data_IF_680292501520
#
_entry.id   IF_680292501520
#
_cell.length_a   1.000
_cell.length_b   1.000
_cell.length_c   1.000
_cell.angle_alpha   90.00
_cell.angle_beta   90.00
_cell.angle_gamma   90.00
#
_symmetry.space_group_name_H-M   'P 1'
#
loop_
_entity.id
_entity.type
_entity.pdbx_description
1 polymer ?
#
# COMPACT_ATOMS: atom_id res chain seq x y z
N UNK A 1 -17.54 10.51 7.93
CA UNK A 1 -17.49 9.71 6.75
C UNK A 1 -17.76 8.16 6.84
N UNK A 2 -18.62 7.99 5.64
CA UNK A 2 -19.14 6.42 6.25
C UNK A 2 -17.33 6.04 5.71
N UNK A 3 -17.76 4.59 7.22
CA UNK A 3 -16.89 3.66 6.57
C UNK A 3 -16.03 2.98 5.35
N UNK A 4 -16.60 2.76 4.41
CA UNK A 4 -16.75 2.11 3.38
C UNK A 4 -16.23 3.25 2.41
N UNK A 5 -16.73 4.46 2.35
CA UNK A 5 -15.79 5.66 1.95
C UNK A 5 -14.40 5.58 1.88
N UNK A 6 -13.96 5.46 2.98
CA UNK A 6 -12.33 5.16 3.90
C UNK A 6 -11.56 4.11 3.49
N UNK A 7 -12.29 3.27 3.08
CA UNK A 7 -12.17 1.80 3.01
C UNK A 7 -11.73 1.84 1.02
N UNK A 8 -12.93 2.07 0.36
CA UNK A 8 -12.97 2.84 -1.00
C UNK A 8 -11.50 3.31 -1.62
N UNK A 9 -11.32 4.22 -0.71
CA UNK A 9 -10.02 5.22 -0.90
C UNK A 9 -8.60 4.85 -0.63
N UNK A 10 -8.94 3.97 0.46
CA UNK A 10 -7.44 3.34 0.42
C UNK A 10 -7.08 2.17 -0.16
N UNK A 11 -8.65 1.42 -0.75
CA UNK A 11 -8.11 0.65 -2.11
C UNK A 11 -7.70 1.74 -3.21
N UNK A 12 -8.31 2.54 -3.48
CA UNK A 12 -7.89 3.15 -4.56
C UNK A 12 -6.57 3.60 -4.60
N UNK A 13 -5.96 3.86 -3.67
CA UNK A 13 -4.66 4.45 -3.70
C UNK A 13 -3.59 3.30 -3.66
N UNK A 14 -4.11 1.96 -2.98
CA UNK A 14 -3.19 0.64 -3.16
C UNK A 14 -3.16 0.41 -4.86
N UNK A 15 -4.55 0.25 -5.29
CA UNK A 15 -4.60 -0.21 -6.52
C UNK A 15 -3.69 0.68 -7.59
N UNK A 16 -3.58 1.85 -7.20
CA UNK A 16 -3.13 3.35 -8.32
C UNK A 16 -1.53 3.02 -8.22
N UNK A 17 -0.92 3.01 -7.20
CA UNK A 17 0.32 2.74 -6.94
C UNK A 17 0.92 1.48 -7.44
N UNK A 18 -0.16 -0.13 -7.67
CA UNK A 18 0.18 -0.86 -8.12
C UNK A 18 0.76 -0.98 -9.71
N UNK A 19 -0.51 -0.24 -10.27
CA UNK A 19 -0.56 0.08 -11.47
C UNK A 19 0.59 0.50 -12.29
N UNK A 20 0.74 1.93 -11.73
CA UNK A 20 1.95 2.94 -12.00
C UNK A 20 3.56 1.91 -11.55
N UNK A 21 3.57 0.82 -10.82
CA UNK A 21 4.68 -0.15 -10.85
C UNK A 21 4.63 -0.92 -11.86
N UNK A 22 3.57 -1.62 -12.26
CA UNK A 22 3.39 -2.47 -13.74
C UNK A 22 3.58 -1.56 -14.57
N UNK A 23 2.96 -0.81 -14.94
CA UNK A 23 3.77 -0.10 -16.08
C UNK A 23 4.56 0.20 -16.56
N UNK A 24 5.56 0.67 -15.19
CA UNK A 24 6.80 1.22 -14.72
C UNK A 24 8.19 -0.05 -15.45
N UNK A 25 7.39 -1.34 -14.79
CA UNK A 25 8.16 -2.42 -14.86
C UNK A 25 8.43 -2.95 -16.43
N UNK A 26 7.11 -2.43 -16.93
CA UNK A 26 6.65 -3.22 -18.33
C UNK A 26 7.29 -2.10 -19.23
N UNK A 27 7.55 -0.83 -18.49
CA UNK A 27 8.29 -0.03 -19.28
C UNK A 27 10.26 -0.38 -19.56
N UNK A 28 10.65 -0.54 -18.83
CA UNK A 28 11.67 -1.19 -18.42
C UNK A 28 12.02 -2.42 -19.17
N UNK A 29 10.74 -3.49 -19.20
CA UNK A 29 11.29 -4.89 -19.65
C UNK A 29 11.24 -4.26 -21.17
N UNK A 30 10.32 -3.08 -21.87
CA UNK A 30 10.43 -3.60 -23.43
C UNK A 30 11.51 -2.24 -23.25
N UNK A 31 12.41 -2.26 -23.13
CA UNK A 31 13.59 -1.46 -22.63
C UNK A 31 13.59 -0.33 -23.65
N UNK A 32 12.49 0.50 -23.14
CA UNK A 32 12.55 1.77 -23.19
C UNK A 32 13.53 2.89 -23.13
N UNK A 33 14.27 2.90 -23.31
CA UNK A 33 15.73 3.83 -23.04
C UNK A 33 15.38 5.36 -22.75
N UNK A 34 14.19 5.93 -23.27
CA UNK A 34 14.22 7.17 -23.46
C UNK A 34 13.46 7.26 -21.99
N UNK A 35 14.10 8.49 -21.43
CA UNK A 35 13.23 8.83 -20.21
C UNK A 35 11.86 9.87 -20.61
N UNK A 36 11.53 10.38 -21.29
CA UNK A 36 10.72 11.19 -22.14
C UNK A 36 9.41 10.09 -22.48
N UNK A 37 9.93 8.87 -22.81
CA UNK A 37 8.39 7.65 -23.06
C UNK A 37 7.64 7.37 -21.54
N UNK A 38 8.83 6.78 -20.70
CA UNK A 38 8.37 6.38 -18.87
C UNK A 38 7.44 7.57 -18.55
N UNK A 39 8.19 8.98 -19.15
CA UNK A 39 7.37 10.17 -18.07
C UNK A 39 5.89 10.20 -19.08
N UNK A 40 5.95 10.13 -20.07
CA UNK A 40 4.95 10.37 -21.30
C UNK A 40 3.82 9.08 -20.75
N UNK A 41 4.20 7.69 -20.26
CA UNK A 41 3.39 7.01 -19.96
C UNK A 41 2.80 6.81 -18.75
N UNK A 42 3.77 7.85 -17.58
CA UNK A 42 3.43 7.92 -16.45
C UNK A 42 2.27 8.85 -16.43
N UNK A 43 2.43 9.94 -16.74
CA UNK A 43 1.40 11.22 -17.27
C UNK A 43 0.03 10.69 -17.91
N UNK A 44 0.08 9.98 -18.60
CA UNK A 44 -1.15 8.93 -19.46
C UNK A 44 -1.83 8.29 -18.31
N UNK A 45 -0.98 7.66 -17.28
CA UNK A 45 -1.67 6.41 -16.27
C UNK A 45 -2.16 7.89 -15.41
N UNK A 46 -1.30 8.73 -14.82
CA UNK A 46 -1.84 9.88 -13.84
C UNK A 46 -2.91 10.71 -14.43
N UNK A 47 -3.18 10.73 -15.92
CA UNK A 47 -4.51 11.14 -16.50
C UNK A 47 -5.56 10.26 -15.91
N UNK A 48 -5.42 9.09 -16.94
CA UNK A 48 -6.26 8.38 -16.76
C UNK A 48 -7.02 7.86 -15.41
N UNK A 49 -6.42 8.02 -14.53
CA UNK A 49 -6.83 7.79 -12.67
C UNK A 49 -7.45 9.50 -12.36
N UNK A 50 -7.50 10.63 -12.53
CA UNK A 50 -7.76 11.39 -12.40
C UNK A 50 -9.72 11.58 -13.29
N UNK A 51 -9.18 10.87 -14.47
CA UNK A 51 -10.95 10.82 -14.85
C UNK A 51 -11.51 9.88 -14.32
N UNK A 52 -11.01 8.64 -13.86
CA UNK A 52 -11.56 7.70 -13.05
C UNK A 52 -12.00 8.18 -11.53
N UNK A 53 -11.58 9.11 -11.13
CA UNK A 53 -12.00 9.87 -9.89
C UNK A 53 -13.17 10.79 -10.27
N UNK A 54 -13.18 11.62 -11.17
CA UNK A 54 -13.96 12.53 -11.72
C UNK A 54 -15.57 11.94 -11.73
N UNK A 55 -15.48 10.60 -12.21
CA UNK A 55 -16.46 9.99 -12.27
C UNK A 55 -17.29 8.87 -10.94
N UNK A 56 -16.20 8.61 -10.47
CA UNK A 56 -16.66 8.47 -8.66
C UNK A 56 -17.14 9.41 -7.87
N UNK A 57 -17.14 10.83 -8.38
CA UNK A 57 -17.33 11.44 -7.66
C UNK A 57 -18.45 12.43 -8.14
N UNK A 58 -18.38 12.28 -9.06
CA UNK A 58 -20.00 12.91 -9.72
C UNK A 58 -21.24 12.42 -9.38
N UNK A 59 -21.21 11.20 -8.66
CA UNK A 59 -22.27 10.29 -8.36
C UNK A 59 -22.89 10.82 -6.70
N UNK A 60 -22.58 12.36 -6.00
CA UNK A 60 -22.63 12.59 -4.49
C UNK A 60 -23.89 13.43 -4.78
N UNK A 61 -24.58 13.53 -4.38
CA UNK A 61 -25.60 14.60 -5.40
C UNK A 61 -25.50 16.19 -4.06
N UNK A 62 -25.44 17.28 -4.67
CA UNK A 62 -24.47 18.22 -4.59
C UNK A 62 -25.59 19.02 -3.53
N UNK A 63 -25.06 19.54 -2.57
CA UNK A 63 -25.43 20.48 -1.55
C UNK A 63 -24.09 20.86 -1.02
N UNK A 64 -23.76 22.15 -1.13
CA UNK A 64 -23.17 23.03 0.20
C UNK A 64 -21.54 22.76 -0.05
N UNK A 65 -21.45 23.72 -0.51
CA UNK A 65 -19.70 24.64 -0.83
C UNK A 65 -18.84 24.00 -1.81
N UNK A 66 -18.20 24.39 -3.11
CA UNK A 66 -17.26 24.24 -3.82
C UNK A 66 -16.11 25.05 -3.26
N UNK A 67 -15.60 25.33 -2.40
CA UNK A 67 -14.34 25.46 -1.97
C UNK A 67 -13.78 24.16 -1.25
N UNK A 68 -15.09 23.43 -0.20
CA UNK A 68 -14.53 22.16 0.68
C UNK A 68 -14.39 21.18 -0.47
N UNK A 69 -14.84 21.27 -1.75
CA UNK A 69 -14.71 20.09 -2.93
C UNK A 69 -13.28 20.28 -3.82
N UNK A 70 -13.12 21.49 -3.96
CA UNK A 70 -11.63 21.96 -4.26
C UNK A 70 -10.43 21.39 -3.52
N UNK A 71 -10.83 22.02 -2.30
CA UNK A 71 -9.67 21.49 -1.59
C UNK A 71 -9.64 20.23 -0.85
N UNK A 72 -10.23 19.15 -0.85
CA UNK A 72 -11.00 17.86 -0.87
C UNK A 72 -10.13 17.15 -2.25
N UNK A 73 -10.22 17.78 -3.55
CA UNK A 73 -9.61 17.62 -4.42
C UNK A 73 -8.63 17.66 -4.85
N UNK A 74 -8.11 18.95 -4.07
CA UNK A 74 -6.70 19.05 -4.46
C UNK A 74 -5.40 18.24 -3.71
N UNK A 75 -6.11 17.58 -2.34
CA UNK A 75 -5.46 17.04 -1.48
C UNK A 75 -5.42 15.84 -2.13
N UNK A 76 -6.75 14.89 -2.21
CA UNK A 76 -6.22 13.79 -3.30
C UNK A 76 -5.70 13.74 -4.46
N UNK A 77 -5.53 14.82 -5.16
CA UNK A 77 -4.15 14.89 -6.20
C UNK A 77 -3.09 14.68 -5.73
N UNK A 78 -2.79 15.47 -4.70
CA UNK A 78 -1.28 15.84 -4.18
C UNK A 78 -0.74 14.16 -3.64
N UNK A 79 -1.58 13.63 -2.64
CA UNK A 79 -1.72 12.32 -2.04
C UNK A 79 -1.34 10.87 -3.35
N UNK A 80 -2.21 11.36 -4.55
CA UNK A 80 -2.16 9.99 -5.92
C UNK A 80 -0.80 10.52 -6.10
N UNK A 81 -0.42 11.99 -6.55
CA UNK A 81 0.96 11.83 -7.38
C UNK A 81 1.99 11.89 -6.13
N UNK A 82 1.82 12.17 -5.15
CA UNK A 82 2.81 11.96 -4.41
C UNK A 82 3.25 10.18 -4.34
N UNK A 83 2.11 9.46 -3.98
CA UNK A 83 1.90 8.04 -4.13
C UNK A 83 2.54 7.54 -5.37
N UNK A 84 2.25 7.78 -6.33
CA UNK A 84 3.04 7.67 -7.44
C UNK A 84 4.23 7.80 -7.86
N UNK A 85 4.69 9.07 -7.46
CA UNK A 85 6.13 9.41 -7.72
C UNK A 85 6.57 8.60 -6.25
N UNK A 86 6.36 8.57 -4.98
CA UNK A 86 7.17 7.28 -4.50
C UNK A 86 7.13 5.52 -4.90
N UNK A 87 6.29 5.64 -5.69
CA UNK A 87 6.68 4.18 -6.76
C UNK A 87 7.43 4.44 -7.54
N UNK A 88 7.39 5.44 -8.74
CA UNK A 88 8.30 5.33 -9.79
C UNK A 88 9.65 5.76 -9.17
N UNK A 89 10.27 5.92 -7.96
CA UNK A 89 11.27 6.25 -7.28
C UNK A 89 11.99 5.08 -7.07
N UNK A 90 10.65 4.24 -6.19
CA UNK A 90 10.91 2.82 -6.07
C UNK A 90 11.62 1.98 -7.08
N UNK A 91 10.99 2.41 -8.14
CA UNK A 91 10.89 1.02 -9.38
C UNK A 91 12.03 1.91 -10.05
N UNK A 92 12.59 3.26 -10.51
CA UNK A 92 13.81 3.75 -10.94
C UNK A 92 15.12 3.10 -10.03
N UNK A 93 14.94 3.15 -8.72
CA UNK A 93 15.70 2.46 -8.28
C UNK A 93 16.30 1.18 -8.40
N UNK A 94 15.10 0.34 -8.35
CA UNK A 94 14.99 -1.01 -8.75
C UNK A 94 15.87 -1.17 -9.70
N UNK A 95 15.15 -0.80 -11.11
CA UNK A 95 16.04 -0.82 -11.89
C UNK A 95 17.49 -0.42 -12.49
N UNK A 96 17.81 0.62 -11.60
CA UNK A 96 19.25 1.38 -11.93
C UNK A 96 20.41 0.51 -11.36
N UNK A 97 20.08 -0.91 -10.63
CA UNK A 97 21.09 -1.15 -9.63
C UNK A 97 22.09 -0.88 -8.74
N UNK A 98 21.45 0.52 -9.04
CA UNK A 98 22.82 1.27 -7.67
C UNK A 98 22.28 0.90 -6.47
N UNK A 99 22.24 0.06 -5.83
CA UNK A 99 22.71 -0.48 -4.38
C UNK A 99 22.10 -2.32 -4.00
N UNK A 100 23.00 -2.92 -4.42
CA UNK A 100 22.82 -4.08 -3.90
C UNK A 100 22.48 -4.27 -2.69
N UNK A 101 22.95 -3.24 -1.48
CA UNK A 101 22.68 -2.79 0.07
C UNK A 101 21.26 -2.85 0.01
N UNK A 102 20.84 -1.94 -0.86
CA UNK A 102 19.20 -1.39 -0.56
C UNK A 102 18.43 -2.26 -1.05
N UNK A 103 18.54 -3.00 -1.91
CA UNK A 103 18.01 -4.38 -2.15
C UNK A 103 17.29 -5.13 -1.53
N UNK A 104 18.41 -5.12 -0.43
CA UNK A 104 18.15 -6.60 0.68
C UNK A 104 17.42 -6.09 1.71
N UNK A 105 17.54 -4.67 1.83
CA UNK A 105 16.71 -3.58 2.93
C UNK A 105 15.22 -3.78 2.39
N UNK A 106 14.82 -3.08 1.02
CA UNK A 106 13.93 -3.06 0.19
C UNK A 106 12.92 -4.30 0.34
N UNK A 107 13.96 -6.03 0.02
CA UNK A 107 13.26 -7.03 -0.07
C UNK A 107 12.65 -7.23 1.66
N UNK A 108 13.83 -7.22 2.56
CA UNK A 108 13.41 -7.61 3.71
C UNK A 108 11.96 -6.64 4.53
N UNK A 109 12.11 -5.35 3.86
CA UNK A 109 10.78 -4.49 4.22
C UNK A 109 9.40 -4.83 3.63
N UNK A 110 9.73 -5.11 2.66
CA UNK A 110 8.68 -6.04 1.29
C UNK A 110 8.35 -7.42 2.20
N UNK A 111 9.26 -8.20 2.33
CA UNK A 111 8.16 -9.15 2.88
C UNK A 111 7.92 -8.80 4.59
N UNK A 112 8.39 -8.19 5.02
CA UNK A 112 7.55 -7.61 6.69
C UNK A 112 5.95 -7.08 5.65
N UNK A 113 5.66 -6.18 4.91
CA UNK A 113 4.43 -5.48 4.61
C UNK A 113 3.90 -6.53 4.53
N UNK A 114 4.01 -7.24 3.45
CA UNK A 114 2.65 -8.67 3.14
C UNK A 114 2.46 -9.23 4.28
N UNK A 115 3.68 -9.76 5.39
CA UNK A 115 2.80 -10.45 6.17
C UNK A 115 2.74 -10.01 7.23
N UNK A 116 2.79 -8.71 7.53
CA UNK A 116 1.93 -8.24 8.76
C UNK A 116 0.55 -7.77 7.77
N UNK A 117 0.27 -7.60 6.74
CA UNK A 117 -0.76 -6.79 6.42
C UNK A 117 -1.79 -8.60 6.44
N UNK A 118 -0.96 -9.52 6.45
CA UNK A 118 -1.95 -11.15 6.57
C UNK A 118 -2.73 -11.21 7.97
N UNK A 119 -1.53 -11.11 9.10
CA UNK A 119 -1.87 -11.22 10.37
C UNK A 119 -2.35 -10.20 10.98
N UNK A 120 -2.25 -8.75 10.68
CA UNK A 120 -2.71 -7.71 11.61
C UNK A 120 -4.22 -7.90 11.85
N UNK A 121 -5.62 -7.69 10.97
CA UNK A 121 -6.44 -8.02 11.29
C UNK A 121 -7.30 -9.33 12.15
N UNK A 122 -6.37 -10.43 11.62
CA UNK A 122 -6.60 -11.66 12.37
C UNK A 122 -6.38 -11.64 13.99
N UNK A 123 -4.96 -10.91 14.22
CA UNK A 123 -4.44 -10.88 15.54
C UNK A 123 -5.11 -9.65 16.06
N UNK A 124 -5.99 -8.46 15.40
CA UNK A 124 -6.48 -7.87 16.45
C UNK A 124 -7.67 -8.22 16.88
N UNK A 125 -8.41 -9.39 16.06
CA UNK A 125 -10.30 -9.95 16.35
C UNK A 125 -9.68 -10.67 17.74
N UNK A 126 -8.18 -11.88 17.28
CA UNK A 126 -8.03 -12.31 18.38
C UNK A 126 -8.14 -11.66 19.95
N UNK A 127 -7.11 -10.30 19.69
CA UNK A 127 -6.39 -9.87 20.78
C UNK A 127 -8.27 -8.86 21.55
N UNK A 128 -9.02 -9.12 20.80
CA UNK A 128 -10.11 -8.16 21.40
C UNK A 128 -10.71 -9.02 21.80
N UNK A 129 -11.19 -10.38 20.98
CA UNK A 129 -11.65 -11.43 21.52
C UNK A 129 -11.04 -11.75 22.92
N UNK A 130 -9.79 -11.78 23.38
CA UNK A 130 -9.23 -12.43 24.63
C UNK A 130 -9.62 -11.15 25.48
N UNK A 131 -9.50 -9.74 25.48
CA UNK A 131 -9.66 -8.91 26.03
C UNK A 131 -10.95 -8.95 26.51
N UNK A 132 -12.24 -9.38 25.77
CA UNK A 132 -13.08 -9.71 26.59
C UNK A 132 -13.74 -11.20 27.38
N UNK A 133 -13.37 -12.28 27.17
CA UNK A 133 -13.25 -13.48 27.37
C UNK A 133 -12.33 -12.99 28.97
N UNK A 134 -11.20 -12.55 28.96
CA UNK A 134 -10.78 -11.92 30.60
C UNK A 134 -11.36 -10.63 30.94
N UNK A 135 -12.41 -10.13 30.15
CA UNK A 135 -13.00 -8.80 31.02
C UNK A 135 -12.08 -7.97 31.09
N UNK A 136 -10.81 -7.68 30.73
CA UNK A 136 -10.04 -6.72 30.50
C UNK A 136 -10.35 -5.53 30.08
N UNK A 137 -9.85 -4.37 30.69
CA UNK A 137 -10.13 -2.93 30.55
C UNK A 137 -9.87 -2.63 28.82
N UNK A 138 -10.47 -2.26 28.19
CA UNK A 138 -9.96 -1.58 26.70
C UNK A 138 -9.39 -0.37 26.43
N UNK A 139 -9.70 0.73 28.22
CA UNK A 139 -8.97 1.82 28.27
C UNK A 139 -7.19 1.78 27.29
N UNK A 140 -6.89 0.26 27.63
CA UNK A 140 -5.45 0.07 27.51
C UNK A 140 -4.66 0.53 25.67
N UNK A 141 -6.25 0.76 25.06
CA UNK A 141 -5.51 0.92 23.28
C UNK A 141 -5.45 2.20 23.32
N UNK A 142 -5.83 3.37 24.40
CA UNK A 142 -5.64 4.65 24.47
C UNK A 142 -4.52 5.27 24.65
N UNK A 143 -3.21 4.26 25.06
CA UNK A 143 -2.05 4.82 25.44
C UNK A 143 -1.38 5.21 24.28
N UNK A 144 -0.50 5.91 23.83
CA UNK A 144 0.17 5.31 22.70
C UNK A 144 0.93 4.29 22.32
N UNK A 145 1.52 4.11 24.04
CA UNK A 145 2.88 3.11 24.24
C UNK A 145 2.08 1.67 24.01
N UNK A 146 0.55 1.30 23.92
CA UNK A 146 0.10 0.36 23.27
C UNK A 146 0.26 0.24 21.80
N UNK A 147 -0.03 1.49 21.01
CA UNK A 147 0.16 1.42 19.76
C UNK A 147 1.75 1.13 19.37
N UNK A 148 2.79 1.48 20.00
CA UNK A 148 4.08 1.58 19.93
C UNK A 148 4.41 -0.32 20.34
N UNK A 149 3.99 -1.05 21.11
CA UNK A 149 4.00 -2.12 21.21
C UNK A 149 2.78 -3.13 20.33
N UNK A 150 2.22 -2.56 20.15
CA UNK A 150 1.63 -3.47 18.83
C UNK A 150 2.07 -3.50 17.54
N UNK A 151 2.99 -2.42 17.26
CA UNK A 151 3.58 -2.64 16.06
C UNK A 151 5.31 -3.32 15.65
N UNK A 152 5.67 -3.65 17.32
CA UNK A 152 7.03 -4.30 17.55
C UNK A 152 6.33 -5.46 17.44
N UNK A 153 4.92 -6.03 17.92
CA UNK A 153 4.30 -7.21 18.01
C UNK A 153 4.20 -7.47 16.73
N UNK A 154 3.73 -7.00 16.01
CA UNK A 154 3.39 -7.23 14.35
C UNK A 154 4.66 -7.38 13.81
N UNK A 155 5.77 -6.63 13.89
CA UNK A 155 6.99 -6.79 13.00
C UNK A 155 7.28 -7.97 13.16
N UNK A 156 7.38 -8.60 14.52
CA UNK A 156 7.76 -9.86 15.58
C UNK A 156 7.05 -11.33 14.71
N UNK A 157 5.80 -11.49 14.64
CA UNK A 157 4.90 -12.01 14.01
C UNK A 157 5.23 -11.81 12.86
N UNK A 158 4.66 -10.84 12.04
CA UNK A 158 5.07 -10.85 10.40
C UNK A 158 6.42 -11.54 10.01
N UNK A 159 7.05 -11.39 10.71
CA UNK A 159 8.69 -12.05 10.44
C UNK A 159 8.56 -13.17 10.66
N UNK A 160 7.90 -13.94 11.77
CA UNK A 160 7.89 -15.36 12.06
C UNK A 160 7.12 -16.04 11.07
N UNK A 161 5.66 -15.26 10.63
CA UNK A 161 5.00 -16.02 9.58
C UNK A 161 6.06 -16.19 8.18
N UNK A 162 6.86 -14.71 7.78
CA UNK A 162 7.58 -14.98 7.02
C UNK A 162 8.59 -16.34 6.90
N UNK A 163 9.10 -16.42 7.72
CA UNK A 163 10.34 -17.50 7.89
C UNK A 163 9.40 -18.80 7.98
N UNK A 164 8.67 -19.45 8.61
CA UNK A 164 8.15 -20.44 9.18
C UNK A 164 6.84 -20.91 8.28
N UNK A 165 6.19 -20.15 7.27
CA UNK A 165 4.76 -20.77 7.08
C UNK A 165 5.18 -19.94 5.25
N UNK A 166 4.79 -18.77 4.47
CA UNK A 166 5.48 -18.09 3.58
C UNK A 166 6.42 -18.56 2.77
N UNK A 167 7.56 -18.33 2.93
CA UNK A 167 8.53 -18.26 2.23
C UNK A 167 9.15 -20.58 1.84
N UNK A 168 8.25 -21.02 3.45
CA UNK A 168 8.39 -22.48 2.82
C UNK A 168 7.28 -23.06 1.93
N UNK A 169 6.38 -22.39 1.80
CA UNK A 169 5.16 -22.97 0.56
C UNK A 169 5.75 -21.50 -0.50
N UNK A 170 6.63 -20.73 -0.82
CA UNK A 170 6.76 -20.58 -2.25
C UNK A 170 7.65 -20.70 -2.59
N UNK A 171 8.75 -21.73 -1.99
CA UNK A 171 9.81 -22.45 -2.69
C UNK A 171 9.31 -24.07 -3.25
N UNK A 172 7.91 -24.93 -2.12
CA UNK A 172 7.34 -25.42 -3.10
C UNK A 172 6.57 -25.27 -4.22
N UNK A 173 5.85 -23.96 -3.94
CA UNK A 173 5.18 -23.74 -5.65
C UNK A 173 6.00 -23.84 -6.92
N UNK A 174 7.17 -22.85 -6.28
CA UNK A 174 8.10 -22.36 -7.13
C UNK A 174 8.64 -24.14 -7.84
N UNK A 175 8.70 -24.97 -6.81
CA UNK A 175 9.57 -26.37 -7.34
C UNK A 175 8.83 -26.99 -7.91
N UNK A 176 7.47 -26.82 -7.95
CA UNK A 176 6.05 -27.64 -8.43
C UNK A 176 6.06 -27.00 -10.05
N UNK A 177 6.16 -25.89 -10.21
CA UNK A 177 6.23 -25.13 -11.91
C UNK A 177 7.09 -24.99 -12.77
N UNK A 178 8.65 -25.32 -11.79
CA UNK A 178 10.11 -25.35 -12.57
C UNK A 178 9.82 -26.86 -13.03
#
# INVERSE_FOLDING_TARGET
MPIAGIIGQCFFYFMSGSTAYMFFGLACTLRLKNYLTIAVASCAVAIFYLKTNHLYFDGIPLVSSNFAKFDSLMMHLGMSSAFCFCVLLAATIDASQLCVKAEKIFLFVGSLTYSTYLWHLPIQIAVIIGFDIFSLDRSFFNYPLALVLFLFFMVAVGRLSFIYIERPIQIKIRNYFL
#
